data_IF_948445304757
#
_entry.id   IF_948445304757
#
_cell.length_a   1.000
_cell.length_b   1.000
_cell.length_c   1.000
_cell.angle_alpha   90.00
_cell.angle_beta   90.00
_cell.angle_gamma   90.00
#
_symmetry.space_group_name_H-M   'P 1'
#
loop_
_entity.id
_entity.type
_entity.pdbx_description
1 polymer ?
#
# COMPACT_ATOMS: atom_id res chain seq x y z
N UNK A 1 -7.18 -22.19 24.16
CA UNK A 1 -7.54 -20.76 24.69
C UNK A 1 -7.27 -19.96 22.91
N UNK A 2 -8.36 -19.13 22.49
CA UNK A 2 -8.61 -18.52 20.99
C UNK A 2 -7.38 -17.59 20.91
N UNK A 3 -7.23 -16.81 21.50
CA UNK A 3 -6.17 -15.53 20.82
C UNK A 3 -5.28 -15.88 21.90
N UNK A 4 -3.70 -15.48 21.79
CA UNK A 4 -2.43 -15.16 22.14
C UNK A 4 -2.25 -13.31 22.48
N UNK A 5 -1.68 -13.24 23.46
CA UNK A 5 -1.30 -11.58 23.15
C UNK A 5 0.21 -11.59 22.52
N UNK A 6 0.70 -12.38 22.04
CA UNK A 6 1.03 -12.23 20.77
C UNK A 6 0.72 -11.67 19.18
N UNK A 7 -0.57 -12.81 19.54
CA UNK A 7 -1.31 -12.57 17.87
C UNK A 7 -2.40 -11.33 18.11
N UNK A 8 -2.98 -11.01 19.08
CA UNK A 8 -3.34 -9.21 19.52
C UNK A 8 -1.74 -8.16 18.98
N UNK A 9 -0.66 -8.58 19.41
CA UNK A 9 0.83 -7.51 18.88
C UNK A 9 0.87 -7.81 17.18
N UNK A 10 1.02 -8.87 16.98
CA UNK A 10 0.76 -9.27 15.37
C UNK A 10 -0.62 -8.38 14.64
N UNK A 11 -1.84 -8.23 15.11
CA UNK A 11 -2.89 -7.66 14.75
C UNK A 11 -2.59 -6.21 14.54
N UNK A 12 -1.91 -5.59 16.02
CA UNK A 12 -1.86 -3.95 16.24
C UNK A 12 -0.76 -3.90 14.74
N UNK A 13 0.74 -4.18 15.02
CA UNK A 13 1.27 -4.41 14.05
C UNK A 13 1.24 -4.05 12.59
N UNK A 14 -0.20 -4.96 12.74
CA UNK A 14 -0.35 -4.70 11.24
C UNK A 14 -1.47 -3.76 10.51
N UNK A 15 -2.13 -3.42 11.41
CA UNK A 15 -2.95 -2.21 11.52
C UNK A 15 -1.91 -0.47 11.64
N UNK A 16 -0.93 -1.06 12.35
CA UNK A 16 -0.02 0.24 12.41
C UNK A 16 0.55 0.50 10.97
N UNK A 17 1.08 -0.85 10.06
CA UNK A 17 1.89 -1.11 9.57
C UNK A 17 1.07 -0.55 7.67
N UNK A 18 -0.54 -0.95 7.90
CA UNK A 18 -1.56 -0.35 6.51
C UNK A 18 -1.57 0.50 7.15
N UNK A 19 -1.86 1.05 8.09
CA UNK A 19 -2.26 2.28 7.73
C UNK A 19 -1.54 3.53 7.62
N UNK A 20 0.08 3.32 8.02
CA UNK A 20 1.08 4.03 7.91
C UNK A 20 1.60 3.98 6.09
N UNK A 21 1.58 2.86 5.81
CA UNK A 21 2.10 2.60 4.28
C UNK A 21 0.82 2.70 3.32
N UNK A 22 -0.55 2.91 3.93
CA UNK A 22 -1.52 3.78 2.96
C UNK A 22 -1.42 4.88 3.35
N UNK A 23 -1.31 5.80 3.79
CA UNK A 23 -1.27 7.01 4.60
C UNK A 23 -0.16 7.85 2.98
N UNK A 24 1.08 6.87 3.35
CA UNK A 24 2.19 7.09 2.74
C UNK A 24 2.14 6.90 1.03
N UNK A 25 1.47 6.22 0.76
CA UNK A 25 1.12 5.45 -0.30
C UNK A 25 -0.01 6.71 -1.21
N UNK A 26 -0.79 7.32 -0.60
CA UNK A 26 -1.66 8.23 -1.01
C UNK A 26 -0.81 9.73 -0.98
N UNK A 27 -0.11 9.91 -0.25
CA UNK A 27 0.53 11.15 -0.54
C UNK A 27 1.99 11.14 -1.82
N UNK A 28 2.60 9.76 -1.54
CA UNK A 28 3.48 9.67 -2.86
C UNK A 28 2.98 9.23 -4.16
N UNK A 29 1.84 8.84 -3.93
CA UNK A 29 1.23 7.90 -5.08
C UNK A 29 0.54 9.13 -6.11
N UNK A 30 -0.21 9.78 -4.91
CA UNK A 30 -1.31 10.84 -5.95
C UNK A 30 -0.08 12.07 -7.34
N UNK A 31 1.01 12.29 -6.61
CA UNK A 31 1.56 13.10 -7.62
C UNK A 31 2.20 12.05 -8.79
N UNK A 32 2.56 10.74 -8.57
CA UNK A 32 2.87 10.26 -9.31
C UNK A 32 1.93 9.27 -10.31
N UNK A 33 0.39 9.11 -9.95
CA UNK A 33 -0.71 8.88 -10.83
C UNK A 33 -0.78 10.07 -11.54
N UNK A 34 -1.26 11.42 -10.60
CA UNK A 34 -1.71 12.53 -11.29
C UNK A 34 -0.74 12.68 -12.72
N UNK A 35 0.70 12.57 -12.53
CA UNK A 35 1.53 12.91 -13.58
C UNK A 35 1.37 11.70 -14.41
N UNK A 36 0.97 10.71 -14.35
CA UNK A 36 0.95 9.17 -15.16
C UNK A 36 -0.77 9.56 -15.81
N UNK A 37 -1.53 10.16 -15.81
CA UNK A 37 -3.06 10.35 -16.24
C UNK A 37 -2.45 11.26 -17.11
N UNK A 38 -1.72 12.19 -16.84
CA UNK A 38 -2.03 13.61 -18.04
C UNK A 38 -0.42 13.97 -18.55
N UNK A 39 0.67 13.36 -18.77
CA UNK A 39 1.75 13.22 -19.31
C UNK A 39 1.78 12.54 -20.60
N UNK A 40 2.15 13.04 -21.67
CA UNK A 40 2.59 13.03 -23.04
C UNK A 40 4.21 12.44 -23.22
N UNK A 41 4.70 12.31 -21.90
CA UNK A 41 6.17 12.36 -21.72
C UNK A 41 6.21 10.38 -22.84
N UNK A 42 7.36 10.07 -23.41
CA UNK A 42 8.01 9.10 -23.56
C UNK A 42 8.25 8.30 -22.51
N UNK A 43 8.52 9.40 -21.13
CA UNK A 43 8.47 8.12 -20.07
C UNK A 43 7.36 7.59 -19.09
N UNK A 44 6.37 7.36 -19.89
CA UNK A 44 4.79 7.08 -18.97
C UNK A 44 4.99 5.71 -19.01
N UNK A 45 5.44 4.97 -20.42
CA UNK A 45 5.09 3.75 -20.59
C UNK A 45 6.26 2.97 -19.20
N UNK A 46 7.74 3.67 -19.58
CA UNK A 46 8.77 2.99 -18.33
C UNK A 46 8.42 3.70 -17.08
N UNK A 47 7.87 4.77 -16.60
CA UNK A 47 7.63 4.60 -15.47
C UNK A 47 5.85 4.07 -14.80
N UNK A 48 4.72 3.74 -15.63
CA UNK A 48 4.39 2.76 -15.57
C UNK A 48 3.95 1.80 -15.22
N UNK A 49 5.12 0.96 -16.24
CA UNK A 49 5.96 -0.23 -16.02
C UNK A 49 6.34 -0.54 -14.68
N UNK A 50 7.20 -0.04 -14.04
CA UNK A 50 8.13 0.19 -12.54
C UNK A 50 7.03 -0.02 -11.82
N UNK A 51 5.55 0.95 -11.84
CA UNK A 51 4.92 1.20 -10.78
C UNK A 51 3.73 0.23 -11.02
N UNK A 52 3.89 -0.21 -12.09
CA UNK A 52 3.05 -1.62 -11.99
C UNK A 52 4.08 -3.54 -11.55
N UNK A 53 5.16 -2.81 -11.64
CA UNK A 53 6.26 -4.30 -11.39
C UNK A 53 5.50 -5.27 -10.42
N UNK A 54 4.94 -4.59 -9.68
CA UNK A 54 5.11 -5.58 -8.27
C UNK A 54 3.90 -6.86 -8.72
N UNK A 55 2.93 -5.89 -9.33
CA UNK A 55 1.43 -6.69 -10.01
C UNK A 55 1.90 -8.93 -10.39
N UNK A 56 3.44 -8.21 -11.16
CA UNK A 56 3.68 -9.59 -11.84
C UNK A 56 4.97 -10.26 -11.23
N UNK A 57 5.76 -9.50 -10.24
CA UNK A 57 7.21 -10.04 -9.79
C UNK A 57 6.96 -11.07 -8.53
N UNK A 58 7.54 -12.17 -7.95
CA UNK A 58 6.95 -13.16 -7.05
C UNK A 58 7.16 -11.94 -5.78
N UNK A 59 6.78 -12.16 -4.59
CA UNK A 59 6.91 -11.08 -2.90
C UNK A 59 8.15 -11.74 -3.22
N UNK A 60 8.62 -12.45 -2.84
CA UNK A 60 9.79 -13.36 -2.78
C UNK A 60 11.07 -12.81 -3.27
N UNK A 61 10.90 -12.16 -4.59
CA UNK A 61 11.62 -11.86 -5.38
C UNK A 61 12.15 -10.17 -5.19
N UNK A 62 10.79 -9.28 -4.65
CA UNK A 62 10.83 -7.77 -4.39
C UNK A 62 11.36 -8.13 -2.81
N UNK A 63 11.36 -8.81 -2.06
CA UNK A 63 11.73 -9.06 -0.24
C UNK A 63 13.29 -9.21 -0.65
N UNK A 64 13.28 -9.94 -1.29
CA UNK A 64 14.84 -10.44 -1.74
C UNK A 64 16.08 -9.51 -1.76
N UNK A 65 15.67 -8.37 -2.76
CA UNK A 65 16.13 -7.70 -3.78
C UNK A 65 16.08 -6.01 -2.53
N UNK A 66 15.15 -6.29 -1.85
CA UNK A 66 15.19 -5.04 -1.07
C UNK A 66 15.69 -5.60 0.13
N UNK A 67 16.38 -6.83 0.42
CA UNK A 67 16.63 -7.10 1.67
C UNK A 67 18.40 -6.97 1.34
N UNK A 68 18.70 -7.27 0.06
CA UNK A 68 19.76 -7.03 -0.53
C UNK A 68 20.28 -5.61 -0.24
N UNK A 69 19.40 -4.34 -0.79
CA UNK A 69 19.74 -3.05 -0.76
C UNK A 69 19.64 -2.43 0.75
N UNK A 70 18.66 -3.05 0.95
CA UNK A 70 18.59 -1.76 2.40
C UNK A 70 19.73 -2.83 3.69
N UNK A 71 20.04 -3.82 3.42
CA UNK A 71 20.72 -4.83 4.33
C UNK A 71 22.47 -3.80 4.28
N UNK A 72 22.97 -4.27 5.09
CA UNK A 72 24.56 -3.37 5.38
C UNK A 72 25.31 -3.40 4.66
N UNK A 73 25.13 -4.54 3.78
CA UNK A 73 26.36 -4.54 2.57
C UNK A 73 25.63 -3.49 1.32
N UNK A 74 24.47 -3.56 1.28
CA UNK A 74 23.51 -2.93 0.51
C UNK A 74 23.81 -1.04 0.36
N UNK A 75 23.51 -0.57 -0.72
CA UNK A 75 23.75 0.80 -0.96
C UNK A 75 22.25 1.79 -0.47
N UNK A 76 21.61 1.32 -0.07
CA UNK A 76 20.71 1.93 0.80
C UNK A 76 21.08 1.66 2.53
N UNK A 77 21.41 0.33 2.93
CA UNK A 77 21.60 0.24 3.99
C UNK A 77 23.25 0.94 4.54
N UNK A 78 23.61 0.75 3.77
CA UNK A 78 25.19 1.93 4.26
C UNK A 78 24.97 3.42 4.06
N UNK A 79 24.12 4.27 3.43
CA UNK A 79 23.47 5.82 3.28
C UNK A 79 22.72 5.56 4.94
N UNK A 80 22.14 4.96 4.78
CA UNK A 80 21.14 5.04 6.42
C UNK A 80 21.87 4.52 7.62
N UNK A 81 23.34 3.95 7.90
CA UNK A 81 24.23 3.53 8.39
C UNK A 81 25.01 5.11 8.76
N UNK A 82 25.24 5.44 7.75
CA UNK A 82 26.54 7.03 7.61
C UNK A 82 25.15 7.99 8.49
N UNK A 83 24.29 7.69 8.09
CA UNK A 83 23.39 8.77 9.04
C UNK A 83 23.20 8.77 10.32
N UNK A 84 23.23 7.83 10.98
CA UNK A 84 23.54 7.13 11.92
C UNK A 84 22.11 6.67 12.38
N UNK A 85 21.19 6.04 11.34
CA UNK A 85 20.10 5.77 11.29
C UNK A 85 20.22 4.05 11.51
N UNK A 86 21.35 3.22 11.48
CA UNK A 86 21.35 1.86 11.48
C UNK A 86 20.93 1.25 10.03
N UNK A 87 20.44 0.16 10.19
CA UNK A 87 20.18 -1.15 8.87
C UNK A 87 18.57 -0.86 9.19
N UNK A 88 17.74 -0.78 7.61
CA UNK A 88 16.17 -0.84 7.60
C UNK A 88 15.65 -2.54 7.59
N UNK A 89 16.91 -2.99 7.19
CA UNK A 89 16.33 -4.39 7.42
C UNK A 89 15.99 -4.93 8.90
N UNK A 90 14.96 -6.21 9.21
CA UNK A 90 14.56 -6.40 10.35
C UNK A 90 14.07 -5.50 11.47
N UNK A 91 13.67 -4.21 10.90
CA UNK A 91 13.09 -3.15 11.26
C UNK A 91 11.78 -2.61 11.14
N UNK A 92 10.77 -1.84 11.73
CA UNK A 92 9.36 -1.68 11.36
C UNK A 92 9.54 -1.27 9.76
N UNK A 93 10.68 0.04 10.15
CA UNK A 93 10.47 1.30 8.90
C UNK A 93 11.30 0.41 7.85
N UNK A 94 12.16 -0.46 7.93
CA UNK A 94 11.85 -1.35 6.58
C UNK A 94 11.01 -2.14 6.04
N UNK A 95 10.08 -2.75 6.91
CA UNK A 95 8.62 -3.56 6.64
C UNK A 95 7.79 -2.40 5.78
N UNK A 96 7.42 -0.70 6.35
CA UNK A 96 7.00 0.22 6.03
C UNK A 96 7.51 1.07 4.54
N UNK A 97 8.77 0.56 4.24
CA UNK A 97 9.67 0.79 2.94
C UNK A 97 8.91 -0.66 1.69
N UNK A 98 9.22 -1.48 2.51
CA UNK A 98 8.62 -2.99 1.64
C UNK A 98 7.02 -2.71 1.14
N UNK A 99 6.47 -2.14 1.89
CA UNK A 99 4.98 -2.47 1.81
C UNK A 99 4.37 -1.14 1.50
N UNK A 100 5.17 -0.19 1.39
CA UNK A 100 5.21 0.97 0.21
C UNK A 100 5.19 0.63 -1.47
N UNK A 101 6.44 0.04 -1.68
CA UNK A 101 7.12 -0.16 -2.56
C UNK A 101 6.67 -1.56 -3.49
N UNK A 102 5.80 -2.23 -2.36
CA UNK A 102 4.56 -3.30 -2.99
C UNK A 102 3.25 -3.44 -3.51
N UNK A 103 2.34 -2.73 -2.10
CA UNK A 103 1.45 -1.86 -2.69
C UNK A 103 1.21 -0.88 -3.39
N UNK A 104 2.30 -0.04 -4.31
CA UNK A 104 2.07 0.94 -4.94
C UNK A 104 1.09 0.59 -6.01
N UNK A 105 1.28 -0.02 -6.53
CA UNK A 105 0.41 -0.14 -7.64
C UNK A 105 -1.21 -0.25 -7.46
N UNK A 106 -1.47 -0.68 -6.18
CA UNK A 106 -2.94 -1.05 -5.69
C UNK A 106 -3.39 0.46 -5.30
N UNK A 107 -2.66 1.42 -5.59
CA UNK A 107 -3.14 3.03 -4.67
C UNK A 107 -3.09 3.52 -6.23
N UNK A 108 -1.77 3.68 -7.34
CA UNK A 108 -1.20 4.21 -8.29
C UNK A 108 -2.50 3.84 -9.26
N UNK A 109 -2.86 2.79 -9.57
CA UNK A 109 -3.70 2.34 -10.64
C UNK A 109 -5.07 3.31 -10.46
N UNK A 110 -5.76 2.95 -9.11
CA UNK A 110 -7.14 3.79 -8.70
C UNK A 110 -6.92 4.98 -8.94
N UNK A 111 -6.60 5.67 -8.22
CA UNK A 111 -6.33 7.23 -8.30
C UNK A 111 -5.14 7.86 -10.21
N UNK A 112 -4.84 7.10 -10.99
CA UNK A 112 -4.79 7.47 -12.13
C UNK A 112 -5.91 6.81 -13.11
N UNK A 113 -6.35 6.19 -12.60
CA UNK A 113 -8.13 6.00 -13.22
C UNK A 113 -8.48 7.15 -12.93
N UNK A 114 -8.96 7.70 -11.82
CA UNK A 114 -9.80 8.35 -11.63
C UNK A 114 -9.74 10.02 -11.89
N UNK A 115 -8.20 10.17 -12.08
CA UNK A 115 -7.76 11.37 -12.70
C UNK A 115 -7.82 11.78 -14.40
N UNK A 116 -7.58 10.66 -14.68
CA UNK A 116 -8.13 10.55 -16.06
C UNK A 116 -9.79 10.29 -16.65
N UNK A 117 -10.08 9.99 -15.77
CA UNK A 117 -11.61 10.14 -16.05
C UNK A 117 -12.23 11.53 -15.88
N UNK A 118 -11.71 12.55 -15.12
CA UNK A 118 -12.03 13.93 -15.24
C UNK A 118 -12.22 14.75 -15.99
N UNK A 119 -10.76 14.13 -17.17
CA UNK A 119 -10.57 14.59 -18.23
C UNK A 119 -10.16 16.45 -18.37
N UNK A 120 -9.69 17.01 -19.61
CA UNK A 120 -9.36 18.03 -19.72
C UNK A 120 -10.69 19.65 -19.22
N UNK A 121 -11.74 18.97 -19.45
CA UNK A 121 -12.53 20.40 -19.62
C UNK A 121 -12.61 21.07 -18.04
N UNK A 122 -12.79 20.32 -16.99
CA UNK A 122 -13.03 21.21 -15.76
C UNK A 122 -11.79 21.44 -15.32
N UNK A 123 -10.46 20.69 -16.21
CA UNK A 123 -9.09 21.96 -16.02
C UNK A 123 -9.11 23.06 -16.82
N UNK A 124 -9.56 23.18 -17.55
CA UNK A 124 -9.63 24.37 -18.62
C UNK A 124 -10.48 25.59 -18.38
N UNK A 125 -12.02 25.04 -17.60
CA UNK A 125 -12.09 26.08 -16.75
C UNK A 125 -12.15 26.28 -15.29
N UNK A 126 -10.65 25.66 -14.45
CA UNK A 126 -10.16 26.48 -14.12
C UNK A 126 -9.28 27.24 -14.74
N UNK A 127 -8.19 26.94 -15.38
CA UNK A 127 -7.27 27.91 -16.53
C UNK A 127 -8.32 28.98 -16.37
N UNK A 128 -9.47 29.35 -17.18
CA UNK A 128 -10.12 30.66 -17.25
C UNK A 128 -10.04 31.81 -16.08
N UNK A 129 -10.28 30.63 -14.81
CA UNK A 129 -10.47 31.15 -13.86
C UNK A 129 -9.19 31.85 -13.57
N UNK A 130 -7.96 31.56 -13.79
CA UNK A 130 -7.19 31.65 -13.38
C UNK A 130 -6.62 31.21 -12.10
N UNK A 131 -7.04 30.28 -11.89
CA UNK A 131 -6.86 29.43 -10.43
C UNK A 131 -5.63 28.95 -10.91
N UNK A 132 -4.41 28.47 -9.86
CA UNK A 132 -3.17 28.22 -9.79
C UNK A 132 -3.52 26.68 -9.74
N UNK A 133 -1.85 25.69 -9.72
CA UNK A 133 -1.78 24.71 -9.50
C UNK A 133 -2.68 23.82 -8.62
N UNK A 134 -2.05 24.75 -7.42
CA UNK A 134 -2.43 23.98 -6.02
C UNK A 134 -4.21 23.93 -5.55
N UNK A 135 -4.32 25.51 -6.00
CA UNK A 135 -6.16 25.73 -6.07
C UNK A 135 -6.58 24.95 -7.10
N UNK A 136 -6.03 24.68 -8.67
CA UNK A 136 -7.24 23.75 -9.19
C UNK A 136 -6.95 22.13 -8.59
N UNK A 137 -6.13 22.06 -8.05
CA UNK A 137 -6.16 20.69 -7.02
C UNK A 137 -6.96 20.84 -6.17
N UNK A 138 -7.39 21.35 -5.05
CA UNK A 138 -7.54 21.22 -3.87
C UNK A 138 -9.44 21.74 -3.90
N UNK A 139 -9.60 22.24 -5.27
CA UNK A 139 -11.13 22.78 -5.79
C UNK A 139 -11.62 22.07 -6.78
N UNK A 140 -11.11 21.78 -7.65
CA UNK A 140 -11.72 20.41 -9.09
C UNK A 140 -11.16 19.46 -8.82
N UNK A 141 -9.96 18.63 -8.74
CA UNK A 141 -9.16 18.03 -9.05
C UNK A 141 -9.29 16.69 -8.20
N UNK A 142 -9.39 16.99 -6.82
CA UNK A 142 -9.38 16.44 -5.40
C UNK A 142 -10.83 15.91 -5.25
N UNK A 143 -11.60 16.48 -5.46
CA UNK A 143 -13.27 16.33 -5.17
C UNK A 143 -14.05 15.66 -6.02
N UNK A 144 -13.59 15.97 -7.35
CA UNK A 144 -14.13 14.79 -8.63
C UNK A 144 -13.24 13.83 -8.18
N UNK A 145 -11.75 13.50 -7.95
CA UNK A 145 -11.37 12.38 -7.97
C UNK A 145 -11.63 11.54 -6.72
N UNK A 146 -12.74 12.10 -5.49
CA UNK A 146 -12.66 11.57 -4.39
C UNK A 146 -12.95 9.69 -4.45
N UNK A 147 -13.51 9.26 -5.13
CA UNK A 147 -14.11 7.96 -4.96
C UNK A 147 -12.84 6.99 -4.91
N UNK A 148 -11.94 7.76 -5.99
CA UNK A 148 -10.39 7.11 -6.94
C UNK A 148 -9.87 7.33 -5.15
N UNK A 149 -9.75 8.45 -4.33
CA UNK A 149 -8.80 8.31 -3.26
C UNK A 149 -9.56 7.16 -2.46
N UNK A 150 -10.99 7.01 -2.52
CA UNK A 150 -11.60 6.41 -1.58
C UNK A 150 -11.29 4.63 -1.70
N UNK A 151 -11.50 4.35 -2.99
CA UNK A 151 -10.80 3.06 -3.52
C UNK A 151 -9.25 2.62 -3.81
N UNK A 152 -8.44 3.56 -3.92
CA UNK A 152 -7.07 3.43 -3.39
C UNK A 152 -6.34 3.39 -2.38
N UNK A 153 -7.17 4.39 -1.15
CA UNK A 153 -6.99 3.96 0.07
C UNK A 153 -7.11 2.39 0.78
N UNK A 154 -8.69 1.80 0.46
CA UNK A 154 -9.20 0.42 0.71
C UNK A 154 -8.35 -0.43 0.19
N UNK A 155 -7.93 -0.13 -1.31
CA UNK A 155 -6.86 -1.49 -1.91
C UNK A 155 -5.84 -1.35 -1.30
N UNK A 156 -4.91 -0.23 -0.87
CA UNK A 156 -3.73 -0.07 -0.51
C UNK A 156 -3.82 -0.93 0.84
N UNK A 157 -4.66 -0.18 1.88
CA UNK A 157 -5.19 -1.05 2.97
C UNK A 157 -5.01 -2.44 3.11
N UNK A 158 -5.79 -2.57 2.20
CA UNK A 158 -6.26 -4.19 1.98
C UNK A 158 -5.13 -5.39 1.85
N UNK A 159 -4.53 -4.45 1.12
CA UNK A 159 -3.32 -4.97 0.26
C UNK A 159 -2.37 -5.43 1.26
N UNK A 160 -2.25 -4.21 1.93
CA UNK A 160 -0.54 -4.29 3.10
C UNK A 160 -1.25 -5.29 4.23
N UNK A 161 -2.21 -5.30 4.53
CA UNK A 161 -3.05 -6.39 5.51
C UNK A 161 -2.87 -7.87 5.21
N UNK A 162 -2.89 -8.22 3.80
CA UNK A 162 -2.89 -9.47 3.51
C UNK A 162 -0.89 -9.53 3.40
N UNK A 163 -0.42 -8.86 2.88
CA UNK A 163 1.19 -8.85 2.88
C UNK A 163 1.61 -10.15 3.32
N UNK A 164 2.25 -11.00 2.78
CA UNK A 164 3.41 -12.02 3.38
C UNK A 164 4.91 -12.45 3.06
N UNK A 165 5.05 -12.14 1.71
CA UNK A 165 6.48 -12.86 1.34
C UNK A 165 7.18 -11.98 1.42
N UNK A 166 6.91 -10.50 0.94
CA UNK A 166 7.85 -9.03 1.41
C UNK A 166 8.57 -8.83 2.84
N UNK A 167 7.29 -9.20 3.43
CA UNK A 167 7.00 -8.75 4.53
C UNK A 167 8.02 -9.69 5.87
N UNK A 168 8.04 -10.79 5.29
CA UNK A 168 8.54 -12.45 5.71
C UNK A 168 9.99 -11.85 5.70
N UNK A 169 10.67 -11.73 4.34
CA UNK A 169 11.72 -11.71 4.09
C UNK A 169 12.44 -10.25 4.14
N UNK A 170 12.08 -9.04 4.62
CA UNK A 170 12.69 -7.94 5.03
C UNK A 170 12.30 -8.25 6.71
N UNK A 171 11.35 -8.49 6.86
CA UNK A 171 11.31 -8.53 8.56
C UNK A 171 11.74 -9.78 9.35
N UNK A 172 12.14 -10.39 8.83
CA UNK A 172 12.77 -11.90 9.80
C UNK A 172 11.84 -12.00 11.00
N UNK A 173 10.42 -11.98 10.81
CA UNK A 173 9.68 -12.76 11.58
C UNK A 173 9.68 -12.74 13.38
N UNK A 174 10.33 -11.39 13.55
CA UNK A 174 10.23 -10.68 15.08
C UNK A 174 9.51 -10.63 15.74
N UNK A 175 9.17 -11.15 16.97
CA UNK A 175 7.77 -11.32 17.66
C UNK A 175 7.80 -9.86 18.15
N UNK A 176 6.76 -8.74 18.08
CA UNK A 176 6.45 -7.85 18.43
C UNK A 176 7.04 -6.78 17.57
N UNK A 177 8.31 -7.04 16.94
CA UNK A 177 8.96 -6.28 16.48
C UNK A 177 8.34 -6.02 14.54
N UNK A 178 8.39 -7.31 13.78
CA UNK A 178 8.43 -7.10 12.62
C UNK A 178 7.52 -8.27 12.33
N UNK A 179 6.69 -9.39 13.12
CA UNK A 179 5.83 -10.04 12.97
C UNK A 179 4.41 -9.44 12.64
N UNK A 180 3.74 -9.86 11.36
CA UNK A 180 2.39 -9.45 11.63
C UNK A 180 1.47 -10.55 11.26
N UNK A 181 -0.05 -10.45 10.63
CA UNK A 181 -0.52 -11.25 11.23
C UNK A 181 -0.79 -12.51 10.35
N UNK A 182 -0.18 -11.96 8.88
CA UNK A 182 -0.17 -13.15 7.75
C UNK A 182 1.18 -13.96 8.05
N UNK A 183 2.48 -13.76 8.60
CA UNK A 183 3.39 -14.50 9.14
C UNK A 183 3.17 -15.13 10.13
N UNK A 184 2.15 -14.52 11.62
CA UNK A 184 1.73 -15.30 12.70
C UNK A 184 0.87 -16.52 12.29
N UNK A 185 -0.04 -16.25 11.39
CA UNK A 185 -0.87 -17.75 10.49
C UNK A 185 -0.03 -18.46 10.31
N UNK A 186 1.18 -18.04 9.46
CA UNK A 186 2.77 -19.27 8.92
C UNK A 186 2.76 -20.00 10.05
N UNK A 187 3.18 -19.21 11.27
CA UNK A 187 3.93 -19.49 12.66
C UNK A 187 3.09 -20.44 13.19
N UNK A 188 1.64 -20.35 13.27
CA UNK A 188 0.85 -21.48 14.15
C UNK A 188 1.12 -22.68 13.13
N UNK A 189 0.46 -22.51 11.79
CA UNK A 189 0.62 -23.26 10.86
C UNK A 189 2.05 -24.43 10.98
N UNK A 190 2.87 -24.05 10.70
CA UNK A 190 4.41 -24.53 11.06
C UNK A 190 4.45 -25.57 12.24
N UNK A 191 3.87 -24.66 13.66
CA UNK A 191 4.28 -25.50 14.95
C UNK A 191 3.03 -26.77 14.90
N UNK A 192 2.61 -26.88 13.90
CA UNK A 192 1.07 -27.55 14.08
C UNK A 192 -0.13 -27.10 15.06
N UNK A 193 -0.21 -25.93 15.23
CA UNK A 193 -1.04 -25.15 16.37
C UNK A 193 -2.53 -24.74 15.25
N UNK A 194 -3.12 -25.54 14.39
CA UNK A 194 -3.88 -25.40 13.75
C UNK A 194 -4.82 -24.87 14.15
N UNK A 195 -5.66 -25.08 15.15
CA UNK A 195 -6.72 -24.18 16.03
C UNK A 195 -6.33 -22.42 16.12
N UNK A 196 -5.34 -22.16 16.99
CA UNK A 196 -4.88 -20.78 16.69
C UNK A 196 -4.90 -20.09 15.07
N UNK A 197 -4.31 -20.86 14.13
CA UNK A 197 -3.90 -20.09 13.17
C UNK A 197 -5.50 -20.50 12.04
N UNK A 198 -6.29 -21.26 12.92
CA UNK A 198 -7.75 -21.07 11.93
C UNK A 198 -8.79 -19.93 12.88
N UNK A 199 -8.66 -19.45 14.18
CA UNK A 199 -9.28 -18.22 14.61
C UNK A 199 -8.72 -16.65 13.64
N UNK A 200 -6.91 -17.04 13.79
CA UNK A 200 -6.79 -15.87 13.05
C UNK A 200 -6.95 -15.43 11.31
N UNK A 201 -6.76 -17.08 11.25
CA UNK A 201 -7.10 -17.07 9.49
C UNK A 201 -9.08 -16.56 8.75
N UNK A 202 -9.88 -16.77 10.23
CA UNK A 202 -10.99 -16.50 9.84
C UNK A 202 -11.12 -15.34 10.17
N UNK A 203 -10.35 -14.50 11.02
CA UNK A 203 -10.84 -13.36 11.10
C UNK A 203 -10.41 -12.11 10.17
N UNK A 204 -9.56 -12.81 9.41
CA UNK A 204 -8.78 -12.24 8.18
C UNK A 204 -9.61 -12.20 6.82
N UNK A 205 -10.54 -13.33 7.02
CA UNK A 205 -11.67 -13.85 5.44
C UNK A 205 -12.59 -12.83 6.16
N UNK A 206 -13.27 -12.64 7.21
CA UNK A 206 -14.14 -11.70 7.75
C UNK A 206 -13.65 -10.38 7.64
N UNK A 207 -12.49 -10.04 7.96
CA UNK A 207 -11.86 -8.50 7.72
C UNK A 207 -11.74 -7.92 6.15
N UNK A 208 -11.53 -8.96 5.05
CA UNK A 208 -11.25 -8.99 4.04
C UNK A 208 -12.74 -8.89 2.89
N UNK A 209 -13.77 -9.67 3.90
CA UNK A 209 -15.16 -9.27 2.97
C UNK A 209 -15.90 -8.21 3.50
N UNK A 210 -15.52 -8.14 4.79
CA UNK A 210 -16.23 -6.50 5.17
C UNK A 210 -15.52 -4.83 4.15
N UNK A 211 -14.22 -5.63 3.98
CA UNK A 211 -13.75 -4.29 3.39
C UNK A 211 -13.98 -4.26 1.90
N UNK A 212 -14.05 -5.55 1.11
CA UNK A 212 -14.95 -5.52 -0.28
C UNK A 212 -16.45 -5.16 -0.29
N UNK A 213 -16.65 -5.97 0.90
CA UNK A 213 -18.69 -5.32 0.85
C UNK A 213 -18.72 -3.02 1.00
N UNK A 214 -17.97 -2.76 1.90
CA UNK A 214 -17.87 -1.30 2.04
C UNK A 214 -17.36 -0.79 0.52
N UNK A 215 -16.17 -1.44 -0.21
CA UNK A 215 -15.57 -0.94 -1.65
C UNK A 215 -16.74 -1.18 -2.32
N UNK A 216 -17.52 -2.27 -2.16
CA UNK A 216 -18.99 -2.38 -3.32
C UNK A 216 -20.09 -1.55 -2.88
N UNK A 217 -20.42 -1.39 -1.63
CA UNK A 217 -21.16 -0.79 -0.95
C UNK A 217 -21.14 0.68 -1.62
N UNK A 218 -20.00 1.44 -1.45
CA UNK A 218 -19.69 2.80 -1.79
C UNK A 218 -19.86 2.94 -3.37
N UNK A 219 -19.92 2.19 -4.44
CA UNK A 219 -19.59 2.28 -5.68
C UNK A 219 -21.31 2.58 -6.27
N UNK A 220 -21.75 1.83 -5.78
CA UNK A 220 -24.00 1.75 -5.62
C UNK A 220 -24.42 3.24 -5.37
N UNK A 221 -23.70 3.79 -5.13
CA UNK A 221 -24.27 5.58 -4.37
C UNK A 221 -23.91 6.29 -5.69
N UNK A 222 -22.94 6.10 -6.62
CA UNK A 222 -22.79 7.17 -7.40
C UNK A 222 -23.42 7.00 -8.70
N UNK A 223 -24.26 5.69 -8.74
CA UNK A 223 -25.06 5.18 -9.90
C UNK A 223 -26.58 5.59 -10.05
N UNK A 224 -26.96 5.95 -9.10
CA UNK A 224 -28.33 7.02 -9.01
C UNK A 224 -28.59 8.27 -9.19
N UNK A 225 -27.59 8.73 -9.97
CA UNK A 225 -27.82 10.19 -10.74
C UNK A 225 -27.69 10.62 -12.39
N UNK A 226 -28.16 9.43 -12.89
CA UNK A 226 -27.86 9.17 -13.94
C UNK A 226 -29.30 8.91 -15.11
#
# INVERSE_FOLDING_TARGET
MPLTSADFAAIWLTLQLASLTTVILLVVGTPIALWLAHTRSRLRGPIGAIVALPLVLPPTVIGFYLLLTMGPHGYVGQFTQFLGLGTLTFSFAGLVIGSVIYSMPFVVQPLQNAFTAIGPRPLEVAATLRANRWDTFFTVVFPLARPGFITAAILGFAHTVGEFGVVLMIGGNIPEKTRVVSVQIYDHVEALEYAQAHWLAGAMVVFSFLVLLALYSSRKSQTSWS
#
